data_IF_714222957015
#
_entry.id   IF_714222957015
#
_cell.length_a   1.000
_cell.length_b   1.000
_cell.length_c   1.000
_cell.angle_alpha   90.00
_cell.angle_beta   90.00
_cell.angle_gamma   90.00
#
_symmetry.space_group_name_H-M   'P 1'
#
loop_
_entity.id
_entity.type
_entity.pdbx_description
1 polymer ?
#
# COMPACT_ATOMS: atom_id res chain seq x y z
N UNK A 1 7.80 -3.20 -24.21
CA UNK A 1 9.78 -3.32 -23.14
C UNK A 1 10.56 -2.92 -23.73
N UNK A 2 10.91 -3.91 -24.86
CA UNK A 2 12.44 -3.62 -25.49
C UNK A 2 12.89 -2.16 -26.29
N UNK A 3 12.06 -1.40 -26.36
CA UNK A 3 12.50 -0.05 -26.91
C UNK A 3 12.53 0.69 -25.64
N UNK A 4 12.13 0.88 -24.53
CA UNK A 4 11.87 1.47 -23.20
C UNK A 4 13.70 1.09 -22.36
N UNK A 5 13.50 -0.12 -22.21
CA UNK A 5 14.70 -0.77 -21.45
C UNK A 5 15.92 -0.28 -22.65
N UNK A 6 15.80 -0.16 -23.80
CA UNK A 6 17.13 0.15 -24.36
C UNK A 6 17.31 1.94 -24.68
N UNK A 7 16.30 2.40 -24.06
CA UNK A 7 16.42 3.73 -23.88
C UNK A 7 16.86 4.18 -22.43
N UNK A 8 16.57 3.18 -21.80
CA UNK A 8 16.89 3.17 -20.51
C UNK A 8 15.67 4.21 -19.61
N UNK A 9 14.82 4.45 -20.09
CA UNK A 9 14.09 4.81 -19.02
C UNK A 9 12.81 3.82 -18.35
N UNK A 10 13.16 2.56 -18.46
CA UNK A 10 12.67 1.55 -17.41
C UNK A 10 14.13 0.79 -17.12
N UNK A 11 14.06 0.04 -15.89
CA UNK A 11 14.41 -1.13 -15.82
C UNK A 11 13.84 -3.01 -15.35
N UNK A 12 14.47 -3.82 -15.56
CA UNK A 12 13.98 -5.29 -15.15
C UNK A 12 14.49 -5.02 -13.46
N UNK A 13 13.77 -5.30 -12.88
CA UNK A 13 14.13 -5.68 -11.12
C UNK A 13 13.19 -6.76 -11.05
N UNK A 14 14.36 -7.17 -9.67
CA UNK A 14 13.69 -8.33 -9.05
C UNK A 14 13.12 -7.73 -7.89
N UNK A 15 11.41 -8.57 -7.61
CA UNK A 15 11.09 -7.93 -6.55
C UNK A 15 10.07 -9.05 -5.75
N UNK A 16 9.32 -8.89 -4.70
CA UNK A 16 8.96 -9.45 -4.06
C UNK A 16 7.25 -8.94 -3.42
N UNK A 17 6.56 -9.89 -3.80
CA UNK A 17 4.83 -9.09 -3.20
C UNK A 17 4.59 -9.78 -1.70
N UNK A 18 4.31 -9.40 -0.58
CA UNK A 18 3.78 -9.88 0.15
C UNK A 18 2.30 -9.59 1.31
N UNK A 19 1.68 -10.41 1.09
CA UNK A 19 0.66 -9.50 2.05
C UNK A 19 0.51 -10.05 3.59
N UNK A 20 0.80 -9.22 4.61
CA UNK A 20 0.54 -9.71 5.72
C UNK A 20 -0.75 -9.20 6.85
N UNK A 21 -2.04 -9.92 6.82
CA UNK A 21 -3.17 -9.57 7.39
C UNK A 21 -3.11 -10.09 8.86
N UNK A 22 -3.65 -9.87 9.88
CA UNK A 22 -4.08 -9.53 10.99
C UNK A 22 -5.26 -10.03 11.40
N UNK A 23 -6.03 -11.17 12.05
CA UNK A 23 -6.65 -11.28 12.39
C UNK A 23 -6.81 -11.64 14.10
N UNK A 24 -8.20 -11.92 14.18
CA UNK A 24 -8.00 -12.67 15.89
C UNK A 24 -7.94 -14.26 15.82
N UNK A 25 -7.17 -14.37 17.27
CA UNK A 25 -6.51 -15.56 17.49
C UNK A 25 -7.48 -17.03 17.24
N UNK A 26 -8.03 -16.87 15.98
CA UNK A 26 -8.68 -18.56 15.72
C UNK A 26 -8.86 -18.74 14.66
N UNK A 27 -8.48 -20.00 14.21
CA UNK A 27 -8.40 -20.76 13.18
C UNK A 27 -9.83 -20.69 11.96
N UNK A 28 -10.85 -20.40 12.69
CA UNK A 28 -12.28 -20.25 11.44
C UNK A 28 -11.43 -18.75 10.97
N UNK A 29 -11.65 -17.86 11.51
CA UNK A 29 -11.67 -16.86 11.34
C UNK A 29 -10.05 -16.20 10.77
N UNK A 30 -9.20 -17.08 10.88
CA UNK A 30 -7.58 -17.06 9.99
C UNK A 30 -8.28 -17.25 8.50
N UNK A 31 -8.93 -18.70 8.25
CA UNK A 31 -9.40 -19.11 7.33
C UNK A 31 -10.07 -18.51 6.77
N UNK A 32 -10.83 -17.97 6.99
CA UNK A 32 -12.32 -16.65 6.48
C UNK A 32 -11.58 -16.08 5.88
N UNK A 33 -10.29 -15.00 6.73
CA UNK A 33 -9.50 -14.09 5.92
C UNK A 33 -8.69 -14.23 4.62
N UNK A 34 -8.28 -15.48 5.45
CA UNK A 34 -7.10 -15.93 3.86
C UNK A 34 -7.75 -16.60 2.68
N UNK A 35 -8.98 -16.87 2.52
CA UNK A 35 -9.79 -17.00 1.14
C UNK A 35 -10.81 -15.43 0.69
N UNK A 36 -11.00 -14.70 1.90
CA UNK A 36 -10.93 -13.19 1.40
C UNK A 36 -9.74 -12.51 0.78
N UNK A 37 -9.20 -12.86 0.90
CA UNK A 37 -7.50 -11.68 0.41
C UNK A 37 -7.17 -12.67 -1.00
N UNK A 38 -7.40 -14.04 -0.85
CA UNK A 38 -7.01 -14.92 -2.30
C UNK A 38 -7.95 -14.28 -3.50
N UNK A 39 -9.57 -14.62 -2.77
CA UNK A 39 -10.50 -14.39 -3.48
C UNK A 39 -10.38 -12.57 -4.02
N UNK A 40 -9.70 -12.11 -3.60
CA UNK A 40 -9.92 -10.45 -3.78
C UNK A 40 -8.66 -9.83 -4.64
N UNK A 41 -7.65 -10.38 -4.80
CA UNK A 41 -6.42 -11.16 -5.58
C UNK A 41 -6.76 -11.36 -6.43
N UNK A 42 -7.22 -12.37 -6.52
CA UNK A 42 -7.92 -13.61 -7.91
C UNK A 42 -8.08 -12.72 -8.62
N UNK A 43 -10.00 -11.86 -8.55
CA UNK A 43 -10.44 -11.24 -8.86
C UNK A 43 -9.62 -9.73 -10.19
N UNK A 44 -8.79 -9.58 -9.46
CA UNK A 44 -7.49 -8.70 -10.03
C UNK A 44 -6.90 -8.94 -10.93
N UNK A 45 -6.87 -10.40 -11.17
CA UNK A 45 -5.54 -11.33 -11.73
C UNK A 45 -4.46 -11.47 -11.47
N UNK A 46 -4.53 -11.58 -10.00
CA UNK A 46 -3.25 -11.68 -9.32
C UNK A 46 -3.10 -12.86 -8.69
N UNK A 47 -2.72 -13.69 -8.86
CA UNK A 47 -2.87 -15.20 -7.96
C UNK A 47 -1.72 -15.00 -6.80
N UNK A 48 -1.90 -15.12 -5.68
CA UNK A 48 -1.15 -14.65 -4.19
C UNK A 48 -1.51 -16.44 -4.04
N UNK A 49 -0.36 -17.05 -3.08
CA UNK A 49 -0.39 -18.22 -2.67
C UNK A 49 -0.07 -18.02 -0.58
N UNK A 50 -0.88 -18.97 -0.36
CA UNK A 50 -0.78 -18.64 1.31
C UNK A 50 0.69 -19.27 1.71
N UNK A 51 1.79 -18.67 2.44
CA UNK A 51 2.99 -19.13 2.42
C UNK A 51 2.74 -20.07 3.94
N UNK A 52 2.96 -21.54 3.54
CA UNK A 52 3.19 -22.28 4.88
C UNK A 52 4.86 -22.26 5.96
N UNK A 53 4.66 -22.41 7.08
CA UNK A 53 5.92 -22.06 7.82
C UNK A 53 6.75 -20.40 7.52
N UNK A 54 6.56 -20.05 6.65
CA UNK A 54 7.16 -18.84 6.27
C UNK A 54 6.94 -17.22 7.01
N UNK A 55 5.74 -17.39 7.56
CA UNK A 55 4.87 -16.11 8.17
C UNK A 55 6.31 -15.25 8.96
N UNK A 56 7.21 -15.75 9.80
CA UNK A 56 7.65 -14.88 10.56
C UNK A 56 8.68 -14.20 9.25
N UNK A 57 9.30 -14.62 8.32
CA UNK A 57 10.31 -14.32 7.62
C UNK A 57 9.51 -13.50 6.82
N UNK A 58 8.52 -13.49 6.50
CA UNK A 58 7.73 -12.96 5.26
C UNK A 58 7.13 -11.64 5.85
N UNK A 59 6.96 -11.65 7.28
CA UNK A 59 6.61 -10.30 8.07
C UNK A 59 7.81 -9.19 8.32
N UNK A 60 8.70 -9.74 8.71
CA UNK A 60 9.93 -9.38 8.58
C UNK A 60 10.68 -8.27 7.37
N UNK A 61 9.93 -9.38 5.99
CA UNK A 61 10.30 -8.67 4.98
C UNK A 61 9.56 -7.02 4.75
N UNK A 62 8.38 -7.36 5.40
CA UNK A 62 7.26 -5.92 5.10
C UNK A 62 8.05 -4.87 5.58
N UNK A 63 9.06 -4.96 6.53
CA UNK A 63 9.44 -4.09 7.34
C UNK A 63 10.43 -2.73 6.91
N UNK A 64 10.63 -1.60 6.70
CA UNK A 64 11.24 -1.12 5.81
C UNK A 64 12.91 -1.42 6.73
N UNK A 65 13.36 -1.53 5.37
CA UNK A 65 15.06 -1.69 5.98
C UNK A 65 15.63 -2.71 6.28
N UNK A 66 14.44 -3.80 6.43
CA UNK A 66 14.95 -5.53 6.49
C UNK A 66 15.36 -6.41 5.75
N UNK A 67 14.67 -6.26 4.57
CA UNK A 67 14.80 -6.66 3.50
C UNK A 67 16.50 -6.81 2.90
N UNK A 68 17.14 -5.83 2.98
CA UNK A 68 18.92 -5.70 2.73
C UNK A 68 19.44 -6.17 3.86
N UNK A 69 19.24 -6.97 4.90
CA UNK A 69 20.15 -7.33 5.67
C UNK A 69 20.31 -9.22 5.68
N UNK A 70 20.26 -9.45 4.15
CA UNK A 70 20.09 -10.85 3.92
C UNK A 70 19.26 -11.53 3.18
N UNK A 71 17.80 -11.02 4.18
CA UNK A 71 16.50 -11.94 3.96
C UNK A 71 16.42 -11.93 2.33
N UNK A 72 16.32 -11.07 1.83
CA UNK A 72 16.18 -10.53 0.16
C UNK A 72 17.14 -12.26 -0.65
N UNK A 73 17.78 -12.59 0.08
CA UNK A 73 18.71 -13.38 -0.65
C UNK A 73 18.42 -14.85 -0.32
N UNK A 74 17.31 -14.87 0.86
CA UNK A 74 17.23 -15.63 1.07
C UNK A 74 15.91 -16.09 0.65
N UNK A 75 15.22 -14.75 0.33
CA UNK A 75 13.93 -14.99 -0.56
C UNK A 75 14.07 -15.41 -2.15
N UNK A 76 15.27 -15.22 -2.64
CA UNK A 76 15.80 -15.57 -3.62
C UNK A 76 16.27 -17.07 -3.94
N UNK A 77 16.63 -17.55 -3.16
CA UNK A 77 16.94 -18.94 -2.73
C UNK A 77 15.74 -19.80 -2.58
N UNK A 78 14.80 -19.11 -1.78
CA UNK A 78 13.69 -20.10 -1.76
C UNK A 78 12.94 -19.91 -2.74
N UNK A 79 12.72 -19.57 -3.93
CA UNK A 79 12.30 -18.97 -5.35
C UNK A 79 11.17 -17.89 -5.71
N UNK A 80 11.12 -17.34 -4.39
CA UNK A 80 9.32 -16.68 -4.40
C UNK A 80 9.82 -15.12 -4.92
N UNK A 81 11.31 -14.55 -5.62
CA UNK A 81 11.63 -13.78 -6.10
C UNK A 81 11.04 -13.56 -7.73
N UNK A 82 10.49 -12.69 -8.29
CA UNK A 82 9.36 -12.43 -9.62
C UNK A 82 10.34 -10.90 -9.90
N UNK A 83 10.19 -11.18 -11.31
CA UNK A 83 11.32 -9.74 -12.32
C UNK A 83 10.05 -9.35 -13.10
N UNK A 84 10.12 -8.18 -12.95
CA UNK A 84 9.02 -7.03 -13.64
C UNK A 84 9.75 -5.91 -14.09
N UNK A 85 9.12 -4.97 -14.84
CA UNK A 85 9.65 -3.65 -15.36
C UNK A 85 9.82 -2.92 -13.91
N UNK A 86 10.45 -1.97 -13.82
CA UNK A 86 10.70 -1.16 -12.61
C UNK A 86 9.47 0.37 -12.69
N UNK A 87 9.02 0.27 -13.36
CA UNK A 87 7.46 1.01 -13.53
C UNK A 87 6.47 -0.05 -13.02
N UNK A 88 6.26 -1.13 -13.13
CA UNK A 88 5.37 -2.02 -12.86
C UNK A 88 5.18 -2.38 -11.37
N UNK A 89 6.75 -2.81 -10.59
CA UNK A 89 6.81 -3.14 -9.05
C UNK A 89 6.74 -1.38 -8.47
N UNK A 90 6.98 -0.41 -8.81
CA UNK A 90 6.39 0.96 -8.41
C UNK A 90 4.89 1.01 -8.32
N UNK A 91 4.15 0.68 -9.00
CA UNK A 91 2.78 0.56 -9.26
C UNK A 91 1.97 -0.42 -7.94
N UNK A 92 3.03 -1.48 -7.95
CA UNK A 92 2.72 -2.60 -7.08
C UNK A 92 3.20 -1.98 -5.23
N UNK A 93 3.78 -1.09 -5.49
CA UNK A 93 4.06 -0.70 -4.17
C UNK A 93 2.67 0.15 -3.37
N UNK A 94 2.70 -0.13 -2.27
CA UNK A 94 1.40 0.41 -1.20
C UNK A 94 1.47 1.73 -0.65
N UNK A 95 2.72 2.45 -1.63
CA UNK A 95 2.52 4.03 -1.99
C UNK A 95 0.98 4.12 -2.35
N UNK A 96 -0.05 4.00 -1.80
CA UNK A 96 -1.24 4.86 -1.75
C UNK A 96 -1.03 6.73 -1.54
N UNK A 97 -0.42 7.25 -2.62
CA UNK A 97 -0.67 8.35 -2.31
C UNK A 97 -1.80 9.17 -3.34
N UNK A 98 -2.41 8.65 -2.74
CA UNK A 98 -4.20 9.55 -3.70
C UNK A 98 -4.81 10.28 -2.58
N UNK A 99 -4.96 11.04 -1.61
CA UNK A 99 -5.67 12.01 -1.84
C UNK A 99 -5.59 13.01 -2.53
N UNK A 100 -5.91 14.18 -3.59
CA UNK A 100 -6.03 14.88 -3.70
C UNK A 100 -6.30 16.54 -3.30
N UNK A 101 -5.79 15.63 -1.72
CA UNK A 101 -6.08 16.98 -0.96
C UNK A 101 -4.51 18.06 -1.22
N UNK A 102 -4.48 19.20 -0.33
CA UNK A 102 -3.55 20.08 -0.26
C UNK A 102 -2.16 19.41 0.23
N UNK A 103 -0.77 19.68 -0.79
CA UNK A 103 0.30 18.91 -0.36
C UNK A 103 1.15 19.83 0.89
N UNK A 104 0.63 20.76 1.60
CA UNK A 104 0.89 21.32 2.81
C UNK A 104 -0.68 21.74 3.51
N UNK A 105 -0.15 22.18 4.80
CA UNK A 105 -1.23 22.97 5.52
C UNK A 105 -1.57 22.56 6.70
N UNK A 106 -2.55 22.49 7.33
CA UNK A 106 -3.27 22.02 8.76
C UNK A 106 -3.41 20.33 8.65
N UNK A 107 -2.89 19.43 9.01
CA UNK A 107 -2.91 17.83 9.37
C UNK A 107 -4.20 17.65 9.72
N UNK A 108 -4.78 17.15 9.14
CA UNK A 108 -6.35 16.81 8.88
C UNK A 108 -6.24 14.85 9.52
N UNK A 109 -7.51 14.57 10.33
CA UNK A 109 -7.51 12.94 10.21
C UNK A 109 -8.17 12.29 9.47
N UNK A 110 -7.50 11.53 9.04
CA UNK A 110 -7.69 10.64 7.24
C UNK A 110 -8.73 9.44 8.21
N UNK A 111 -9.33 9.15 6.90
CA UNK A 111 -10.12 8.02 7.03
C UNK A 111 -9.48 6.72 7.00
N UNK A 112 -8.02 6.72 6.32
CA UNK A 112 -7.39 5.63 6.11
C UNK A 112 -6.31 5.65 6.08
N UNK A 113 -5.68 5.90 7.42
CA UNK A 113 -4.37 5.34 7.47
C UNK A 113 -3.23 6.29 6.48
N UNK A 114 -3.71 7.53 6.19
CA UNK A 114 -2.93 8.39 4.98
C UNK A 114 -3.06 9.78 5.43
N UNK A 115 -1.70 10.39 5.15
CA UNK A 115 -1.60 12.20 5.68
C UNK A 115 -2.61 12.81 4.93
N UNK A 116 -3.35 13.55 5.71
CA UNK A 116 -4.09 14.57 4.86
C UNK A 116 -4.12 15.84 5.44
N UNK A 117 -3.68 16.80 4.44
CA UNK A 117 -3.47 18.31 4.48
C UNK A 117 -4.89 18.94 4.16
N UNK A 118 -5.39 20.36 4.88
CA UNK A 118 -5.88 20.95 4.55
C UNK A 118 -5.27 22.48 4.55
N UNK A 119 -5.50 23.04 3.14
CA UNK A 119 -4.99 24.31 2.95
C UNK A 119 -6.20 25.06 2.31
N UNK A 120 -6.72 25.63 3.09
CA UNK A 120 -7.91 26.87 2.47
C UNK A 120 -7.08 28.02 1.49
N UNK A 121 -6.18 27.52 1.39
CA UNK A 121 -5.90 28.68 0.13
C UNK A 121 -5.27 28.02 -1.19
N UNK A 122 -4.95 27.16 -1.29
CA UNK A 122 -4.38 25.69 -2.13
C UNK A 122 -5.27 25.92 -3.34
N UNK A 123 -4.62 26.39 -4.30
CA UNK A 123 -5.38 26.49 -5.54
C UNK A 123 -5.58 25.75 -6.21
N UNK A 124 -4.91 24.33 -6.18
CA UNK A 124 -5.52 23.17 -6.51
C UNK A 124 -6.19 21.91 -6.00
N UNK A 125 -7.42 22.62 -5.28
CA UNK A 125 -8.46 22.29 -4.70
C UNK A 125 -9.80 22.61 -5.48
N UNK A 126 -9.71 23.39 -6.86
CA UNK A 126 -10.82 24.58 -7.60
C UNK A 126 -11.26 24.95 -6.53
N UNK A 127 -11.13 25.43 -5.45
CA UNK A 127 -11.50 25.82 -4.68
C UNK A 127 -12.17 27.70 -5.35
N UNK A 128 -13.36 28.05 -5.59
CA UNK A 128 -13.69 29.80 -6.07
C UNK A 128 -13.48 30.77 -4.98
N UNK A 129 -13.62 30.21 -3.35
CA UNK A 129 -13.33 30.96 -2.39
C UNK A 129 -12.66 30.11 -1.26
N UNK A 130 -12.71 30.77 0.21
CA UNK A 130 -11.60 30.24 1.37
C UNK A 130 -12.61 30.24 2.75
N UNK A 131 -13.91 29.65 2.23
CA UNK A 131 -14.96 29.60 3.09
C UNK A 131 -14.87 28.19 3.54
N UNK A 132 -15.23 27.61 4.91
CA UNK A 132 -14.94 26.27 5.63
C UNK A 132 -16.57 26.35 5.71
N UNK A 133 -16.90 25.03 5.49
CA UNK A 133 -18.57 24.94 6.35
C UNK A 133 -18.52 23.40 6.96
N UNK A 134 -18.58 23.55 8.36
CA UNK A 134 -18.84 22.20 9.12
C UNK A 134 -20.13 21.69 9.63
N UNK A 135 -20.51 20.76 8.88
CA UNK A 135 -22.01 20.26 9.29
C UNK A 135 -21.52 18.84 10.13
N UNK A 136 -22.71 18.57 10.79
CA UNK A 136 -22.59 17.38 11.87
C UNK A 136 -23.60 17.36 12.86
N UNK A 137 -23.88 16.21 13.31
CA UNK A 137 -24.85 15.97 14.32
C UNK A 137 -24.72 16.36 16.17
N UNK A 138 -25.54 16.55 16.58
CA UNK A 138 -25.11 17.19 18.01
C UNK A 138 -24.43 16.11 18.99
N UNK A 139 -23.17 16.56 19.87
CA UNK A 139 -22.02 16.09 19.94
C UNK A 139 -21.47 14.94 18.98
N UNK A 140 -21.46 15.36 17.74
CA UNK A 140 -20.47 14.55 16.76
C UNK A 140 -19.05 15.62 16.72
N UNK A 141 -18.68 16.20 17.82
CA UNK A 141 -17.46 16.68 17.58
C UNK A 141 -17.25 17.93 16.84
N UNK A 142 -18.16 18.40 16.63
CA UNK A 142 -18.07 19.76 15.54
C UNK A 142 -16.96 21.06 16.09
N UNK A 143 -16.89 21.18 17.43
CA UNK A 143 -15.99 22.47 18.30
C UNK A 143 -14.30 21.82 18.44
N UNK A 144 -14.18 20.83 18.08
CA UNK A 144 -12.75 20.03 18.92
C UNK A 144 -11.76 20.31 17.53
#
# INVERSE_FOLDING_TARGET
LRQRLGSGQSSVVSYFLNITAFCKDNNETALEVEQDILNSFRKNGFELISPRFNHMRNFLTCLPFMAGKGLFKQLKEAGVVQRAESFNVANLMPLVADNPLTPAGLLAPPYRNQLAFIDIFFRGMNNTNYNMAVCGTSGAGKTG
#
